data_IF_687843555890
#
_entry.id   IF_687843555890
#
_cell.length_a   1.000
_cell.length_b   1.000
_cell.length_c   1.000
_cell.angle_alpha   90.00
_cell.angle_beta   90.00
_cell.angle_gamma   90.00
#
_symmetry.space_group_name_H-M   'P 1'
#
loop_
_entity.id
_entity.type
_entity.pdbx_description
1 polymer ?
#
# COMPACT_ATOMS: atom_id res chain seq x y z
N UNK A 1 -9.10 -23.45 7.54
CA UNK A 1 -9.93 -21.71 7.44
C UNK A 1 -8.74 -20.82 6.59
N UNK A 2 -8.00 -20.49 5.37
CA UNK A 2 -7.09 -19.61 5.38
C UNK A 2 -7.90 -18.27 5.41
N UNK A 3 -7.36 -17.05 6.81
CA UNK A 3 -7.51 -15.36 6.70
C UNK A 3 -7.23 -15.27 5.68
N UNK A 4 -7.97 -14.38 5.23
CA UNK A 4 -7.70 -12.93 4.16
C UNK A 4 -6.66 -11.94 4.80
N UNK A 5 -5.70 -11.93 3.79
CA UNK A 5 -4.17 -11.31 4.48
C UNK A 5 -4.74 -9.42 4.84
N UNK A 6 -5.73 -9.20 4.16
CA UNK A 6 -6.16 -7.65 4.64
C UNK A 6 -7.11 -7.59 5.72
N UNK A 7 -6.11 -6.75 6.75
CA UNK A 7 -7.30 -5.93 7.82
C UNK A 7 -8.24 -5.15 7.77
N UNK A 8 -8.30 -4.28 8.39
CA UNK A 8 -9.15 -3.18 8.48
C UNK A 8 -8.56 -1.78 7.81
N UNK A 9 -9.47 -0.98 6.59
CA UNK A 9 -8.77 0.21 5.85
C UNK A 9 -8.31 0.91 6.32
N UNK A 10 -6.79 1.47 6.45
CA UNK A 10 -6.92 2.80 6.89
C UNK A 10 -7.35 4.11 6.41
N UNK A 11 -7.95 5.13 6.75
CA UNK A 11 -8.23 6.06 6.35
C UNK A 11 -6.80 7.38 6.24
N UNK A 12 -6.42 7.03 4.97
CA UNK A 12 -5.09 7.79 4.89
C UNK A 12 -5.14 9.09 4.28
N UNK A 13 -4.95 9.92 4.16
CA UNK A 13 -4.48 11.43 2.75
C UNK A 13 -4.67 10.86 1.94
N UNK A 14 -5.47 10.54 0.28
CA UNK A 14 -5.76 9.95 -0.83
C UNK A 14 -4.86 10.82 -1.66
N UNK A 15 -4.17 10.51 -2.25
CA UNK A 15 -3.80 10.97 -3.91
C UNK A 15 -4.71 10.25 -4.86
N UNK A 16 -5.60 11.26 -5.90
CA UNK A 16 -6.35 10.55 -6.62
C UNK A 16 -4.85 10.18 -8.18
N UNK A 17 -5.05 8.74 -8.13
CA UNK A 17 -4.62 8.42 -9.89
C UNK A 17 -5.64 7.72 -10.71
N UNK A 18 -5.79 7.97 -11.80
CA UNK A 18 -6.32 7.16 -12.63
C UNK A 18 -5.63 6.39 -13.40
N UNK A 19 -6.05 4.75 -13.67
CA UNK A 19 -5.45 3.73 -13.85
C UNK A 19 -6.45 2.67 -14.96
N UNK A 20 -5.80 2.25 -15.32
CA UNK A 20 -6.51 1.27 -16.07
C UNK A 20 -6.14 0.32 -16.15
N UNK A 21 -7.08 -0.76 -15.92
CA UNK A 21 -7.06 -2.27 -15.10
C UNK A 21 -7.46 -3.47 -16.37
N UNK A 22 -6.90 -4.43 -16.55
CA UNK A 22 -7.70 -5.88 -17.15
C UNK A 22 -9.04 -5.62 -16.32
N UNK A 23 -9.76 -6.25 -17.49
CA UNK A 23 -11.24 -6.72 -16.92
C UNK A 23 -11.32 -7.70 -16.23
N UNK A 24 -10.47 -8.94 -16.27
CA UNK A 24 -10.50 -10.09 -15.27
C UNK A 24 -9.73 -9.77 -13.75
N UNK A 25 -9.01 -8.53 -13.66
CA UNK A 25 -8.57 -8.01 -12.62
C UNK A 25 -9.60 -7.42 -12.06
N UNK A 26 -10.54 -6.40 -12.39
CA UNK A 26 -11.91 -5.50 -11.82
C UNK A 26 -12.52 -6.53 -11.39
N UNK A 27 -13.08 -7.62 -12.39
CA UNK A 27 -13.89 -8.76 -11.46
C UNK A 27 -13.20 -9.64 -10.70
N UNK A 28 -12.25 -9.90 -10.33
CA UNK A 28 -12.15 -10.51 -9.03
C UNK A 28 -11.56 -9.17 -8.18
N UNK A 29 -10.93 -8.02 -7.78
CA UNK A 29 -11.45 -7.15 -7.12
C UNK A 29 -12.82 -6.83 -6.47
N UNK A 30 -13.53 -7.22 -7.33
CA UNK A 30 -14.82 -7.20 -6.65
C UNK A 30 -15.27 -8.07 -5.90
N UNK A 31 -14.86 -9.84 -6.61
CA UNK A 31 -15.70 -10.89 -5.83
C UNK A 31 -14.55 -10.62 -4.75
N UNK A 32 -13.24 -10.22 -4.70
CA UNK A 32 -12.44 -10.03 -3.26
C UNK A 32 -13.25 -9.09 -2.19
N UNK A 33 -13.33 -7.80 -2.68
CA UNK A 33 -14.58 -6.75 -1.89
C UNK A 33 -15.85 -7.39 -1.29
N UNK A 34 -16.60 -7.90 -1.93
CA UNK A 34 -17.94 -8.95 -1.55
C UNK A 34 -17.42 -9.61 -0.32
N UNK A 35 -16.03 -10.92 -0.24
CA UNK A 35 -15.90 -11.77 0.22
C UNK A 35 -15.59 -11.15 1.89
N UNK A 36 -14.31 -9.78 1.63
CA UNK A 36 -13.81 -9.20 2.79
C UNK A 36 -15.17 -8.72 3.48
N UNK A 37 -16.16 -8.24 2.57
CA UNK A 37 -16.67 -6.97 3.38
C UNK A 37 -17.86 -8.42 4.26
N UNK A 38 -18.27 -9.75 4.04
CA UNK A 38 -18.60 -10.65 4.37
C UNK A 38 -17.93 -11.06 6.00
N UNK A 39 -16.66 -11.13 5.91
CA UNK A 39 -15.30 -11.50 7.01
C UNK A 39 -15.92 -10.14 7.89
N UNK A 40 -15.98 -9.27 7.43
CA UNK A 40 -15.75 -8.05 8.57
C UNK A 40 -17.62 -7.66 8.90
N UNK A 41 -18.43 -8.66 8.50
CA UNK A 41 -19.99 -7.71 8.66
C UNK A 41 -20.06 -6.08 8.17
N UNK A 42 -18.93 -5.55 7.33
CA UNK A 42 -19.34 -4.30 6.37
C UNK A 42 -19.75 -4.13 5.19
N UNK A 43 -20.42 -4.81 4.51
CA UNK A 43 -20.75 -5.17 3.42
C UNK A 43 -19.83 -5.10 2.33
N UNK A 44 -20.18 -5.44 1.08
CA UNK A 44 -19.62 -5.25 0.31
C UNK A 44 -18.06 -4.01 0.00
N UNK A 45 -16.99 -3.72 0.39
CA UNK A 45 -15.94 -3.08 -0.64
C UNK A 45 -15.64 -2.68 -1.82
N UNK A 46 -15.53 -1.65 -2.08
CA UNK A 46 -15.12 -0.95 -3.05
C UNK A 46 -14.09 -1.75 -4.28
N UNK A 47 -13.84 -1.92 -5.29
CA UNK A 47 -12.80 -2.27 -5.22
C UNK A 47 -11.70 -1.40 -5.45
N UNK A 48 -11.44 -0.07 -6.02
CA UNK A 48 -11.19 1.09 -5.32
C UNK A 48 -10.57 0.89 -4.31
N UNK A 49 -11.24 0.81 -3.32
CA UNK A 49 -10.71 0.72 -1.57
C UNK A 49 -9.89 -0.03 -1.41
N UNK A 50 -10.03 -1.21 -2.17
CA UNK A 50 -8.54 -2.70 -1.75
C UNK A 50 -7.05 -2.03 -2.99
N UNK A 51 -7.40 -1.40 -3.34
CA UNK A 51 -5.83 -0.80 -4.73
C UNK A 51 -4.49 -0.67 -3.67
N UNK A 52 -4.81 0.48 -2.63
CA UNK A 52 -4.28 1.09 -2.19
C UNK A 52 -3.46 -0.09 -0.90
N UNK A 53 -4.72 -0.45 -0.04
CA UNK A 53 -3.95 -1.12 1.05
C UNK A 53 -3.01 -2.72 0.15
N UNK A 54 -3.56 -3.36 -1.01
CA UNK A 54 -2.89 -4.69 -1.26
C UNK A 54 -1.89 -4.08 -1.72
N UNK A 55 -1.21 -2.92 -2.55
CA UNK A 55 -0.10 -2.46 -2.78
C UNK A 55 0.71 -2.05 -1.94
N UNK A 56 0.38 -1.42 -0.42
CA UNK A 56 0.75 -1.28 0.58
C UNK A 56 1.56 -2.51 0.89
N UNK A 57 0.75 -3.58 1.41
CA UNK A 57 0.80 -4.95 1.57
C UNK A 57 2.12 -5.67 0.97
N UNK A 58 1.63 -5.58 -0.38
CA UNK A 58 2.66 -5.86 -1.27
C UNK A 58 4.13 -5.39 -1.53
N UNK A 59 4.03 -3.94 -1.40
CA UNK A 59 5.39 -3.02 -1.39
C UNK A 59 5.88 -3.95 0.67
N UNK A 60 5.18 -3.64 1.50
CA UNK A 60 5.68 -3.68 2.24
C UNK A 60 6.83 -5.60 2.65
N UNK A 61 5.70 -6.63 1.97
CA UNK A 61 6.17 -8.06 2.19
C UNK A 61 7.77 -8.02 1.33
N UNK A 62 7.86 -7.29 0.19
CA UNK A 62 8.75 -7.12 -0.68
C UNK A 62 10.07 -6.54 -0.18
N UNK A 63 10.71 -7.63 0.53
CA UNK A 63 12.27 -7.10 1.21
C UNK A 63 13.44 -6.55 0.02
N UNK A 64 13.77 -7.50 -1.41
CA UNK A 64 14.63 -6.61 -2.32
C UNK A 64 13.90 -5.11 -2.39
N UNK A 65 12.72 -4.50 -2.66
CA UNK A 65 12.07 -3.56 -2.04
C UNK A 65 12.60 -2.58 -0.81
N UNK A 66 12.16 -3.26 -0.18
CA UNK A 66 12.68 -2.62 1.51
C UNK A 66 14.29 -2.16 1.36
N UNK A 67 15.28 -3.37 0.90
CA UNK A 67 16.83 -3.06 1.29
C UNK A 67 16.59 -1.80 0.24
N UNK A 68 16.41 -1.19 -1.14
CA UNK A 68 16.97 -0.51 -1.89
C UNK A 68 16.31 0.84 -1.44
N UNK A 69 15.10 0.99 -1.17
CA UNK A 69 14.66 1.75 -0.02
C UNK A 69 15.19 2.89 1.26
N UNK A 70 15.85 1.76 1.71
CA UNK A 70 16.60 1.87 2.91
C UNK A 70 18.11 2.95 2.23
N UNK A 71 18.31 2.08 1.02
CA UNK A 71 19.80 2.61 0.54
C UNK A 71 19.70 3.99 0.11
N UNK A 72 18.61 4.24 -0.50
CA UNK A 72 17.97 5.27 -1.27
C UNK A 72 17.38 6.45 0.21
N UNK A 73 16.59 6.06 1.10
CA UNK A 73 16.69 6.81 2.45
C UNK A 73 18.31 7.40 3.29
N UNK A 74 19.16 6.55 3.21
CA UNK A 74 20.31 6.62 3.61
C UNK A 74 21.31 7.70 2.63
N UNK A 75 20.92 7.38 1.33
CA UNK A 75 21.69 8.45 0.19
C UNK A 75 20.95 9.62 0.45
N UNK A 76 19.43 10.04 0.66
CA UNK A 76 19.12 11.25 0.79
C UNK A 76 19.06 12.24 2.13
N UNK A 77 20.32 11.59 2.73
CA UNK A 77 20.84 12.35 3.84
C UNK A 77 21.85 12.99 3.60
N UNK A 78 22.17 14.28 2.88
CA UNK A 78 23.22 14.46 2.81
C UNK A 78 23.04 16.04 3.98
N UNK A 79 23.79 16.62 4.92
CA UNK A 79 25.21 17.28 5.45
C UNK A 79 24.15 18.67 6.06
N UNK A 80 23.45 18.26 7.37
CA UNK A 80 23.42 19.60 8.10
C UNK A 80 23.84 19.46 9.34
N UNK A 81 25.26 18.68 9.06
CA UNK A 81 25.45 18.92 10.75
C UNK A 81 27.49 19.34 10.02
N UNK A 82 27.47 19.92 9.26
CA UNK A 82 29.07 20.57 8.66
C UNK A 82 29.08 22.24 8.86
N UNK A 83 27.91 22.40 9.51
CA UNK A 83 28.29 24.36 9.46
C UNK A 83 28.53 24.84 10.59
N UNK A 84 28.64 24.31 11.67
CA UNK A 84 28.93 24.80 12.89
C UNK A 84 30.60 24.73 13.64
N UNK A 85 31.35 24.69 12.42
CA UNK A 85 33.21 24.53 12.92
C UNK A 85 33.60 25.70 11.42
N UNK A 86 33.21 27.22 11.00
CA UNK A 86 34.48 27.49 10.91
C UNK A 86 33.92 28.88 11.44
N UNK A 87 35.25 29.16 11.94
CA UNK A 87 35.49 30.42 12.88
C UNK A 87 35.80 31.20 11.49
#
# INVERSE_FOLDING_TARGET
MAKLKLGTIPDDKPVKLTIELPAVVHRDLVAYGNALGRETDQGAVEPAKLIGPMLLRFMATDRAFAKLRRAEAVAQRPHSENRAQKS
#
